data_IF_483480520505
#
_entry.id   IF_483480520505
#
_cell.length_a   1.000
_cell.length_b   1.000
_cell.length_c   1.000
_cell.angle_alpha   90.00
_cell.angle_beta   90.00
_cell.angle_gamma   90.00
#
_symmetry.space_group_name_H-M   'P 1'
#
loop_
_entity.id
_entity.type
_entity.pdbx_description
1 polymer ?
#
# COMPACT_ATOMS: atom_id res chain seq x y z
N UNK A 1 -10.72 12.57 -14.63
CA UNK A 1 -11.00 12.42 -13.42
C UNK A 1 -11.02 11.01 -12.86
N UNK A 2 -10.42 10.27 -12.42
CA UNK A 2 -9.73 8.66 -12.19
C UNK A 2 -11.64 8.16 -11.48
N UNK A 3 -11.78 7.07 -12.19
CA UNK A 3 -12.88 6.18 -12.03
C UNK A 3 -12.71 5.44 -10.06
N UNK A 4 -11.64 5.24 -9.47
CA UNK A 4 -11.51 5.06 -8.20
C UNK A 4 -11.84 5.56 -7.47
N UNK A 5 -11.80 7.02 -7.00
CA UNK A 5 -13.03 7.88 -6.28
C UNK A 5 -14.09 7.45 -5.82
N UNK A 6 -15.01 6.68 -6.57
CA UNK A 6 -16.70 5.90 -6.60
C UNK A 6 -16.21 4.79 -6.27
N UNK A 7 -15.44 4.41 -6.21
CA UNK A 7 -15.25 2.79 -5.96
C UNK A 7 -14.72 2.21 -4.42
N UNK A 8 -15.39 3.13 -3.69
CA UNK A 8 -14.89 2.51 -1.82
C UNK A 8 -13.44 2.19 -1.80
N UNK A 9 -12.31 2.81 -2.37
CA UNK A 9 -10.85 2.01 -2.35
C UNK A 9 -10.54 3.04 -1.39
N UNK A 10 -9.50 3.12 -0.79
CA UNK A 10 -7.91 4.18 -0.11
C UNK A 10 -7.11 3.50 -0.83
N UNK A 11 -5.97 4.50 -0.92
CA UNK A 11 -4.61 4.70 -2.03
C UNK A 11 -3.98 4.64 -0.97
N UNK A 12 -2.66 4.28 -1.29
CA UNK A 12 -1.42 4.42 -0.19
C UNK A 12 -0.62 4.21 -0.60
N UNK A 13 0.78 4.41 -0.56
CA UNK A 13 2.15 4.40 -0.90
C UNK A 13 3.19 3.49 0.15
N UNK A 14 2.65 1.96 0.02
CA UNK A 14 3.50 1.42 1.22
C UNK A 14 5.18 0.91 0.90
N UNK A 15 6.10 0.99 1.46
CA UNK A 15 7.34 0.90 1.66
C UNK A 15 7.79 -0.65 1.61
N UNK A 16 8.50 -1.31 0.39
CA UNK A 16 9.11 -2.27 -0.16
C UNK A 16 10.75 -2.30 -0.03
N UNK A 17 11.04 -3.25 0.36
CA UNK A 17 12.94 -3.86 0.32
C UNK A 17 12.51 -4.64 -1.10
N UNK A 18 13.32 -3.94 -1.71
CA UNK A 18 14.31 -5.07 -2.85
C UNK A 18 15.35 -4.74 -2.84
N UNK A 19 16.46 -5.62 -3.11
CA UNK A 19 17.83 -5.80 -3.11
C UNK A 19 18.88 -4.60 -2.18
N UNK A 20 17.85 -4.62 -0.96
CA UNK A 20 18.75 -3.96 -0.23
C UNK A 20 18.44 -2.41 0.06
N UNK A 21 16.78 -1.88 -1.00
CA UNK A 21 16.53 -0.35 -1.21
C UNK A 21 15.17 -0.35 -1.10
N UNK A 22 14.83 0.80 -0.70
CA UNK A 22 13.31 0.97 -0.07
C UNK A 22 12.68 1.54 -1.70
N UNK A 23 11.59 1.25 -1.94
CA UNK A 23 10.85 1.75 -3.34
C UNK A 23 9.52 1.51 -2.68
N UNK A 24 8.58 2.16 -3.29
CA UNK A 24 7.11 2.52 -2.69
C UNK A 24 6.59 1.23 -3.97
N UNK A 25 5.29 1.02 -3.20
CA UNK A 25 4.28 0.22 -3.93
C UNK A 25 3.21 0.78 -3.61
N UNK A 26 2.33 1.27 -4.71
CA UNK A 26 0.96 2.53 -4.48
C UNK A 26 0.09 1.39 -4.77
N UNK A 27 -0.81 1.20 -3.47
CA UNK A 27 -1.65 0.02 -3.35
C UNK A 27 -2.77 0.72 -3.04
N UNK A 28 -4.40 -0.44 -3.67
CA UNK A 28 -5.45 0.32 -3.51
C UNK A 28 -5.89 -0.98 -2.34
N UNK A 29 -6.62 -0.55 -1.78
CA UNK A 29 -7.24 -1.22 -0.04
C UNK A 29 -8.88 -1.20 0.17
N UNK A 30 -9.84 -1.72 0.27
CA UNK A 30 -11.12 -1.89 0.28
C UNK A 30 -11.22 -0.43 1.63
N UNK A 31 -11.75 0.44 1.37
CA UNK A 31 -12.11 1.02 2.39
C UNK A 31 -13.00 1.35 3.82
N UNK A 32 -13.67 0.23 4.12
CA UNK A 32 -14.34 -0.39 4.98
C UNK A 32 -13.42 -1.44 6.06
N UNK A 33 -12.66 -1.68 5.01
CA UNK A 33 -11.45 -2.46 5.61
C UNK A 33 -10.22 -1.43 6.79
N UNK A 34 -10.42 -0.20 5.87
CA UNK A 34 -9.08 0.47 6.49
C UNK A 34 -10.15 1.24 7.59
N UNK A 35 -11.05 1.43 7.57
CA UNK A 35 -11.74 2.50 9.02
C UNK A 35 -11.46 1.27 9.89
N UNK A 36 -10.88 0.35 10.05
CA UNK A 36 -10.21 -0.25 11.59
C UNK A 36 -9.31 -0.04 11.96
N UNK A 37 -8.09 0.20 10.50
CA UNK A 37 -7.27 0.85 10.98
C UNK A 37 -7.20 2.43 11.20
N UNK A 38 -7.75 2.84 10.90
CA UNK A 38 -7.92 4.71 11.34
C UNK A 38 -8.51 4.60 12.90
N UNK A 39 -9.10 3.83 12.97
CA UNK A 39 -9.70 3.97 14.72
C UNK A 39 -8.77 3.46 15.53
N UNK A 40 -7.37 2.48 14.85
CA UNK A 40 -6.83 2.20 15.81
C UNK A 40 -5.14 3.28 15.46
N UNK A 41 -5.26 3.95 14.79
CA UNK A 41 -4.18 5.42 14.53
C UNK A 41 -5.08 6.60 15.63
N UNK A 42 -6.33 6.60 15.80
CA UNK A 42 -6.91 7.82 15.96
C UNK A 42 -6.60 7.72 18.03
N UNK A 43 -6.41 6.43 18.30
CA UNK A 43 -6.29 5.82 19.65
C UNK A 43 -4.81 6.34 19.83
N UNK A 44 -4.14 6.85 19.42
CA UNK A 44 -2.67 6.67 19.61
C UNK A 44 -2.45 8.21 18.99
N UNK A 45 -2.93 8.98 18.45
CA UNK A 45 -2.41 10.34 17.60
C UNK A 45 -3.76 11.02 17.68
N UNK A 46 -5.04 11.04 18.17
CA UNK A 46 -6.56 11.93 18.00
C UNK A 46 -6.94 11.30 19.58
N UNK A 47 -8.04 11.84 19.70
CA UNK A 47 -9.18 11.77 20.77
C UNK A 47 -10.36 11.13 20.18
N UNK A 48 -11.27 10.11 20.94
CA UNK A 48 -12.57 10.17 20.63
C UNK A 48 -13.50 11.20 20.87
N UNK A 49 -13.05 12.29 20.71
CA UNK A 49 -14.33 13.72 20.33
C UNK A 49 -13.93 14.07 19.16
N UNK A 50 -12.26 14.46 18.92
CA UNK A 50 -11.68 14.89 17.65
C UNK A 50 -10.45 13.58 17.47
N UNK A 51 -11.10 12.73 16.37
CA UNK A 51 -10.29 12.24 15.62
C UNK A 51 -9.34 13.06 14.79
N UNK A 52 -8.08 12.40 14.22
CA UNK A 52 -6.99 12.68 13.48
C UNK A 52 -6.17 13.60 14.65
N UNK A 53 -5.03 13.48 14.20
CA UNK A 53 -3.20 14.40 14.63
C UNK A 53 -3.55 15.69 14.37
N UNK A 54 -3.92 16.39 16.11
CA UNK A 54 -3.88 17.45 16.30
C UNK A 54 -2.71 18.34 16.16
N UNK A 55 -1.38 17.52 16.93
CA UNK A 55 -0.27 18.39 16.79
C UNK A 55 0.16 17.96 15.18
N UNK A 56 0.60 19.18 14.38
CA UNK A 56 1.15 18.54 13.01
C UNK A 56 2.44 18.23 13.49
N UNK A 57 3.04 18.47 14.30
CA UNK A 57 4.58 17.64 14.44
C UNK A 57 4.61 16.36 14.30
N UNK A 58 3.27 15.71 14.39
CA UNK A 58 3.10 14.75 14.91
C UNK A 58 2.63 13.49 13.61
N UNK A 59 2.17 14.52 12.29
CA UNK A 59 1.79 14.09 11.09
C UNK A 59 2.37 13.05 10.46
N UNK A 60 4.16 13.35 10.08
CA UNK A 60 4.43 12.06 9.91
C UNK A 60 5.06 10.72 10.21
N UNK A 61 4.99 10.80 12.29
CA UNK A 61 5.00 9.65 12.99
C UNK A 61 3.54 8.78 12.90
N UNK A 62 2.76 9.72 12.31
CA UNK A 62 0.95 8.96 12.33
C UNK A 62 1.16 8.52 10.34
N UNK A 63 1.68 8.95 9.84
CA UNK A 63 1.67 8.23 8.43
C UNK A 63 2.50 6.95 8.43
N UNK A 64 3.36 7.09 8.67
CA UNK A 64 4.37 6.07 8.83
C UNK A 64 3.56 4.63 9.87
N UNK A 65 2.85 5.04 11.36
CA UNK A 65 1.86 4.11 11.62
C UNK A 65 1.00 3.64 10.95
N UNK A 66 0.20 4.21 10.35
CA UNK A 66 -0.48 4.12 8.95
C UNK A 66 -0.37 3.47 8.01
N UNK A 67 0.87 3.31 7.39
CA UNK A 67 1.26 2.40 6.69
C UNK A 67 1.84 0.89 7.58
N UNK A 68 2.58 0.80 7.95
CA UNK A 68 2.46 -0.56 9.23
C UNK A 68 1.13 -1.43 9.26
N UNK A 69 -0.20 -0.17 9.88
CA UNK A 69 -1.21 -0.93 10.14
C UNK A 69 -1.80 -1.28 9.11
N UNK A 70 -1.76 -0.59 7.68
CA UNK A 70 -2.09 -1.16 6.32
C UNK A 70 -1.10 -2.12 6.03
N UNK A 71 -0.27 -2.68 5.96
CA UNK A 71 0.11 -3.88 5.92
C UNK A 71 0.05 -4.95 7.11
N UNK A 72 -0.07 -4.79 8.60
CA UNK A 72 -0.59 -5.49 8.90
C UNK A 72 -2.36 -5.75 8.45
N UNK A 73 -3.30 -4.88 7.92
CA UNK A 73 -4.53 -5.24 7.48
C UNK A 73 -4.45 -6.36 6.14
N UNK A 74 -3.24 -5.95 5.39
CA UNK A 74 -2.95 -6.97 4.09
C UNK A 74 -2.76 -8.29 4.81
N UNK A 75 -1.89 -8.38 5.72
CA UNK A 75 -1.58 -9.61 6.44
C UNK A 75 -2.92 -10.31 6.65
N UNK A 76 -3.66 -9.66 7.55
CA UNK A 76 -4.37 -10.57 8.28
C UNK A 76 -5.50 -11.16 7.35
N UNK A 77 -5.92 -9.84 6.15
CA UNK A 77 -6.87 -9.54 5.19
C UNK A 77 -6.48 -9.89 3.62
N UNK A 78 -5.61 -11.02 3.01
CA UNK A 78 -5.02 -10.04 1.67
C UNK A 78 -6.05 -9.97 0.41
N UNK A 79 -7.73 -10.42 0.68
CA UNK A 79 -8.45 -10.22 -0.08
C UNK A 79 -8.91 -8.59 -0.47
N UNK A 80 -8.27 -7.79 1.20
CA UNK A 80 -8.45 -6.20 1.19
C UNK A 80 -7.44 -5.20 0.16
N UNK A 81 -6.02 -6.12 -0.36
CA UNK A 81 -5.86 -5.61 -1.73
C UNK A 81 -6.32 -6.08 -2.66
N UNK A 82 -7.05 -5.00 -3.62
CA UNK A 82 -7.18 -5.17 -4.53
C UNK A 82 -6.48 -4.58 -6.26
N UNK A 83 -5.25 -3.76 -5.70
CA UNK A 83 -4.39 -3.16 -6.75
C UNK A 83 -2.90 -3.32 -6.26
N UNK A 84 -2.16 -2.99 -7.08
CA UNK A 84 -0.80 -2.66 -6.72
C UNK A 84 0.02 -2.52 -7.97
N UNK A 85 0.60 -1.07 -7.71
CA UNK A 85 1.48 -0.52 -8.75
C UNK A 85 2.80 0.11 -8.60
N UNK A 86 3.59 -0.40 -9.36
CA UNK A 86 5.37 0.33 -8.67
C UNK A 86 5.92 0.58 -10.22
N UNK A 87 6.78 0.64 -10.11
CA UNK A 87 7.67 1.61 -11.32
C UNK A 87 8.23 0.44 -12.24
N UNK A 88 7.87 0.41 -13.61
CA UNK A 88 8.28 -0.28 -14.98
C UNK A 88 9.91 -1.70 -14.21
N UNK A 89 10.67 -0.66 -13.67
CA UNK A 89 12.29 -1.23 -13.39
C UNK A 89 12.05 -2.25 -12.26
N UNK A 90 10.95 -1.82 -11.37
CA UNK A 90 10.95 -2.70 -10.13
C UNK A 90 10.13 -4.05 -10.26
N UNK A 91 8.98 -3.60 -11.11
CA UNK A 91 8.39 -4.79 -11.78
C UNK A 91 8.74 -5.92 -12.46
N UNK A 92 10.01 -5.40 -13.16
CA UNK A 92 10.65 -6.56 -13.90
C UNK A 92 12.12 -7.06 -12.73
N UNK A 93 12.28 -6.44 -11.75
CA UNK A 93 13.15 -7.36 -10.67
C UNK A 93 12.36 -7.98 -10.09
N UNK A 94 10.69 -7.53 -9.82
CA UNK A 94 9.80 -8.03 -9.18
C UNK A 94 9.51 -9.62 -10.06
N UNK A 95 9.67 -9.57 -10.74
CA UNK A 95 9.25 -10.75 -12.09
C UNK A 95 10.18 -11.68 -11.87
N UNK A 96 11.28 -11.29 -12.31
CA UNK A 96 12.92 -11.92 -12.37
C UNK A 96 13.06 -12.49 -11.26
N UNK A 97 13.13 -11.81 -9.85
CA UNK A 97 12.98 -13.08 -8.88
C UNK A 97 12.59 -13.37 -7.61
N UNK A 98 10.90 -13.18 -8.20
CA UNK A 98 10.03 -13.87 -7.29
C UNK A 98 9.22 -14.12 -8.26
N UNK A 99 9.23 -13.92 -10.10
CA UNK A 99 8.25 -14.56 -10.25
C UNK A 99 6.42 -13.55 -10.74
N UNK A 100 6.59 -12.50 -9.85
CA UNK A 100 5.28 -11.51 -10.08
C UNK A 100 4.69 -11.48 -11.08
N UNK A 101 3.73 -11.37 -11.71
CA UNK A 101 3.39 -10.87 -12.96
C UNK A 101 2.61 -9.89 -13.21
N UNK A 102 2.90 -9.27 -14.44
CA UNK A 102 1.89 -8.14 -14.79
C UNK A 102 0.68 -8.36 -14.94
N UNK A 103 -0.34 -7.24 -14.53
CA UNK A 103 -1.77 -7.53 -15.19
C UNK A 103 -2.10 -6.95 -16.69
N UNK A 104 -2.54 -8.62 -16.92
CA UNK A 104 -2.95 -8.17 -18.59
C UNK A 104 -3.83 -7.42 -18.63
N UNK A 105 -3.90 -6.11 -19.23
CA UNK A 105 -4.25 -5.18 -19.59
C UNK A 105 -5.33 -5.34 -20.93
N UNK A 106 -6.36 -4.53 -21.16
CA UNK A 106 -6.66 -4.36 -22.56
C UNK A 106 -5.92 -2.95 -23.08
N UNK A 107 -5.72 -1.97 -21.95
CA UNK A 107 -5.33 -0.93 -22.74
C UNK A 107 -4.20 -0.95 -21.99
N UNK A 108 -2.93 -0.47 -22.49
CA UNK A 108 -1.75 -0.20 -22.11
C UNK A 108 -1.74 1.20 -21.07
N UNK A 109 -1.36 1.24 -20.20
CA UNK A 109 -0.96 2.48 -19.76
C UNK A 109 -0.26 3.39 -20.43
N UNK A 110 0.03 4.97 -20.76
CA UNK A 110 0.74 5.86 -21.25
C UNK A 110 2.06 5.47 -20.63
N UNK A 111 3.08 5.46 -21.33
CA UNK A 111 4.53 5.01 -21.15
C UNK A 111 5.07 6.02 -20.15
N UNK A 112 4.87 7.18 -20.49
CA UNK A 112 5.18 8.45 -19.19
C UNK A 112 4.34 8.23 -17.68
N UNK A 113 3.80 7.63 -17.44
CA UNK A 113 3.48 7.76 -16.02
C UNK A 113 4.54 6.31 -15.73
N UNK A 114 5.42 5.85 -16.26
CA UNK A 114 6.28 4.69 -15.82
C UNK A 114 5.46 3.75 -14.78
N UNK A 115 4.54 3.73 -14.52
CA UNK A 115 3.83 2.57 -13.88
C UNK A 115 2.97 1.33 -14.11
N UNK A 116 3.29 0.31 -13.63
CA UNK A 116 3.16 -1.15 -13.91
C UNK A 116 1.50 -1.72 -13.16
N UNK A 117 1.02 -2.18 -13.37
CA UNK A 117 -0.01 -3.11 -12.07
C UNK A 117 0.20 -4.80 -12.28
N UNK A 118 0.88 -4.70 -11.05
CA UNK A 118 0.90 -6.38 -10.58
C UNK A 118 -0.21 -6.88 -10.36
N UNK A 119 0.00 -8.52 -10.84
CA UNK A 119 -1.47 -9.34 -10.52
C UNK A 119 -1.41 -9.51 -9.17
N UNK A 120 -1.91 -9.01 -8.17
CA UNK A 120 -1.92 -9.56 -6.52
C UNK A 120 -1.93 -10.55 -6.43
N UNK A 121 -2.61 -11.58 -7.05
CA UNK A 121 -2.12 -13.38 -6.80
C UNK A 121 -0.87 -13.75 -7.11
N UNK A 122 -0.09 -13.21 -7.82
CA UNK A 122 1.23 -13.51 -7.88
C UNK A 122 1.91 -13.11 -6.93
N UNK A 123 1.46 -11.46 -6.59
CA UNK A 123 2.32 -11.00 -5.70
C UNK A 123 2.14 -11.70 -3.80
N UNK A 124 0.96 -11.26 -3.59
CA UNK A 124 0.76 -11.81 -2.28
C UNK A 124 1.55 -12.99 -1.76
N UNK A 125 1.99 -14.23 -1.98
CA UNK A 125 3.08 -14.67 -1.32
C UNK A 125 4.52 -14.17 -1.17
N UNK A 126 4.81 -13.26 -1.53
CA UNK A 126 5.95 -12.80 -1.30
C UNK A 126 6.38 -11.35 -0.80
N UNK A 127 4.69 -11.06 -0.42
CA UNK A 127 4.83 -9.55 0.33
C UNK A 127 5.27 -9.80 1.80
N UNK A 128 5.17 -10.39 2.31
CA UNK A 128 6.07 -11.09 3.95
C UNK A 128 7.38 -10.26 3.37
N UNK A 129 8.11 -10.87 2.33
CA UNK A 129 9.30 -10.51 2.22
C UNK A 129 9.73 -9.29 1.77
N UNK A 130 8.48 -9.04 1.34
CA UNK A 130 8.54 -7.16 0.03
C UNK A 130 8.46 -6.11 1.53
N UNK A 131 7.19 -6.07 2.03
CA UNK A 131 6.79 -5.10 2.62
C UNK A 131 7.52 -4.99 4.17
N UNK A 132 8.25 -3.49 4.35
CA UNK A 132 8.80 -2.74 5.55
C UNK A 132 8.04 -2.54 6.40
N UNK A 133 7.81 -2.74 7.27
CA UNK A 133 7.26 -1.85 8.61
C UNK A 133 8.52 -1.09 9.30
N UNK A 134 7.96 -0.02 8.80
CA UNK A 134 8.75 1.39 9.77
C UNK A 134 9.00 0.90 11.59
N UNK A 135 7.92 -0.11 12.25
CA UNK A 135 8.43 -0.38 13.48
C UNK A 135 9.32 0.54 14.08
N UNK A 136 8.76 1.36 14.63
CA UNK A 136 9.39 2.29 15.49
C UNK A 136 8.97 1.06 16.99
N UNK A 137 9.67 0.50 17.83
CA UNK A 137 9.73 -0.23 19.11
C UNK A 137 9.50 1.30 20.25
#
# INVERSE_FOLDING_TARGET
MSRYLYTGHYEAFLPINLENKIYYMRVWIEADELVKALKKLDLIFGTPEEPYCKDLYQVPLAMERLSDLIIDLIFENPKSLKRACVEKAIAEALSMKYGVKKVKQTIEYPEILDQVELDVQTLLPVLNTLFVKSSLN
#
